data_IF_429708887861
#
_entry.id   IF_429708887861
#
_cell.length_a   1.000
_cell.length_b   1.000
_cell.length_c   1.000
_cell.angle_alpha   90.00
_cell.angle_beta   90.00
_cell.angle_gamma   90.00
#
_symmetry.space_group_name_H-M   'P 1'
#
loop_
_entity.id
_entity.type
_entity.pdbx_description
1 polymer ?
#
# COMPACT_ATOMS: atom_id res chain seq x y z
N UNK A 1 39.16 -70.86 -19.59
CA UNK A 1 37.83 -72.06 -19.18
C UNK A 1 36.90 -71.61 -18.23
N UNK A 2 35.60 -71.33 -18.69
CA UNK A 2 34.74 -71.04 -17.53
C UNK A 2 33.84 -69.99 -17.09
N UNK A 3 32.85 -68.83 -17.46
CA UNK A 3 32.49 -67.58 -16.94
C UNK A 3 31.53 -68.35 -15.56
N UNK A 4 31.80 -66.95 -14.85
CA UNK A 4 30.48 -66.45 -14.29
C UNK A 4 30.38 -65.17 -13.52
N UNK A 5 29.05 -64.24 -13.94
CA UNK A 5 28.73 -63.02 -13.67
C UNK A 5 28.64 -62.62 -12.22
N UNK A 6 28.17 -61.30 -12.15
CA UNK A 6 27.82 -60.65 -10.99
C UNK A 6 28.05 -60.25 -9.74
N UNK A 7 28.35 -59.33 -9.00
CA UNK A 7 26.94 -58.04 -9.60
C UNK A 7 27.18 -56.76 -8.28
N UNK A 8 26.52 -55.89 -8.65
CA UNK A 8 26.55 -54.51 -8.67
C UNK A 8 26.66 -54.20 -7.34
N UNK A 9 27.50 -53.18 -6.47
CA UNK A 9 26.52 -51.77 -5.44
C UNK A 9 27.37 -51.10 -6.37
N UNK A 10 26.12 -49.88 -6.05
CA UNK A 10 26.69 -48.36 -5.78
C UNK A 10 27.24 -47.84 -4.31
N UNK A 11 28.27 -47.00 -4.76
CA UNK A 11 28.69 -46.25 -3.64
C UNK A 11 28.07 -44.81 -4.00
N UNK A 12 27.26 -44.53 -3.86
CA UNK A 12 26.98 -43.15 -3.76
C UNK A 12 26.01 -43.06 -1.93
N UNK A 13 26.56 -42.64 -1.22
CA UNK A 13 26.56 -42.00 0.13
C UNK A 13 25.91 -41.06 0.25
N UNK A 14 24.29 -41.19 -0.02
CA UNK A 14 23.27 -40.08 0.12
C UNK A 14 23.23 -40.14 1.44
N UNK A 15 24.61 -38.56 1.93
CA UNK A 15 23.89 -37.86 3.13
C UNK A 15 22.37 -37.54 2.28
N UNK A 16 21.41 -37.87 3.00
CA UNK A 16 19.67 -37.57 3.05
C UNK A 16 20.10 -36.24 4.23
N UNK A 17 20.35 -35.07 3.80
CA UNK A 17 20.17 -33.94 4.69
C UNK A 17 18.98 -33.67 4.30
N UNK A 18 18.51 -34.73 5.79
CA UNK A 18 16.79 -34.38 6.30
C UNK A 18 16.82 -32.99 6.33
N UNK A 19 16.43 -31.59 6.34
CA UNK A 19 16.16 -30.15 6.81
C UNK A 19 14.99 -31.22 7.08
N UNK A 20 15.04 -31.81 8.78
CA UNK A 20 13.78 -31.34 9.18
C UNK A 20 13.25 -30.20 9.73
N UNK A 21 12.20 -29.44 9.57
CA UNK A 21 11.80 -28.37 9.50
C UNK A 21 11.29 -28.99 10.89
N UNK A 22 12.26 -27.80 11.69
CA UNK A 22 11.98 -28.54 13.17
C UNK A 22 10.26 -28.29 13.32
N UNK A 23 9.88 -28.91 13.78
CA UNK A 23 8.15 -28.76 14.33
C UNK A 23 8.38 -28.15 15.71
N UNK A 24 8.26 -26.80 15.09
CA UNK A 24 7.84 -26.29 16.47
C UNK A 24 6.86 -26.35 17.27
N UNK A 25 7.71 -27.44 18.59
CA UNK A 25 6.43 -27.78 19.71
C UNK A 25 5.81 -26.90 20.55
N UNK A 26 4.48 -27.06 20.15
CA UNK A 26 3.33 -26.32 20.32
C UNK A 26 2.82 -26.61 21.79
N UNK A 27 3.01 -25.34 22.69
CA UNK A 27 2.69 -26.13 23.99
C UNK A 27 1.64 -24.75 25.00
N UNK A 28 0.65 -25.99 25.11
CA UNK A 28 -0.91 -25.02 25.99
C UNK A 28 -0.14 -24.72 27.05
N UNK A 29 -0.55 -23.35 27.73
CA UNK A 29 -0.01 -22.87 28.37
C UNK A 29 -1.52 -21.94 29.40
N UNK A 30 -1.49 -22.14 30.86
CA UNK A 30 -3.34 -21.80 31.70
C UNK A 30 -2.76 -21.04 32.23
N UNK A 31 -1.51 -20.22 32.81
CA UNK A 31 -1.35 -19.52 33.83
C UNK A 31 0.11 -18.48 33.13
N UNK A 32 0.25 -17.69 34.65
CA UNK A 32 1.55 -16.81 34.48
C UNK A 32 2.78 -17.63 34.61
N UNK A 33 4.02 -17.56 33.63
CA UNK A 33 5.38 -18.70 34.06
C UNK A 33 6.10 -17.98 33.02
N UNK A 34 7.48 -18.51 32.91
CA UNK A 34 8.76 -18.52 32.04
C UNK A 34 8.43 -18.79 30.70
N UNK A 35 8.58 -18.39 29.85
CA UNK A 35 8.81 -19.32 28.07
C UNK A 35 9.91 -18.92 28.03
N UNK A 36 10.64 -20.16 28.27
CA UNK A 36 12.22 -20.17 28.37
C UNK A 36 12.67 -21.40 27.49
N UNK A 37 11.99 -21.80 26.33
CA UNK A 37 12.50 -22.72 24.94
C UNK A 37 12.53 -22.49 23.91
N UNK A 38 13.57 -22.50 22.90
CA UNK A 38 13.64 -21.60 21.57
C UNK A 38 12.88 -22.05 20.73
N UNK A 39 12.47 -21.11 19.85
CA UNK A 39 11.77 -21.44 19.28
C UNK A 39 10.33 -22.49 18.94
N UNK A 40 9.95 -21.98 20.14
CA UNK A 40 8.31 -22.93 20.57
C UNK A 40 7.39 -22.47 20.54
N UNK A 41 5.78 -22.83 20.15
CA UNK A 41 4.60 -21.88 19.91
C UNK A 41 4.09 -22.38 21.84
N UNK A 42 4.11 -21.24 22.45
CA UNK A 42 3.31 -21.34 23.29
C UNK A 42 1.50 -20.71 22.97
N UNK A 43 0.70 -21.70 23.44
CA UNK A 43 -0.71 -21.24 23.10
C UNK A 43 -1.69 -20.99 24.75
N UNK A 44 -2.02 -20.07 24.63
CA UNK A 44 -2.92 -20.17 25.69
C UNK A 44 -4.43 -20.56 25.40
N UNK A 45 -4.86 -21.65 26.74
CA UNK A 45 -5.89 -21.87 25.99
C UNK A 45 -7.27 -21.61 27.27
N UNK A 46 -6.80 -20.67 28.27
CA UNK A 46 -7.53 -20.00 28.87
C UNK A 46 -6.94 -18.78 29.19
N UNK A 47 -8.23 -17.46 29.83
CA UNK A 47 -8.17 -16.53 29.84
C UNK A 47 -6.79 -16.30 31.70
N UNK A 48 -5.98 -15.98 31.88
CA UNK A 48 -5.43 -15.70 32.98
C UNK A 48 -5.96 -14.21 33.76
N UNK A 49 -5.81 -14.30 35.36
CA UNK A 49 -5.84 -13.41 35.85
C UNK A 49 -4.85 -13.41 37.02
N UNK A 50 -3.68 -12.37 36.64
CA UNK A 50 -2.76 -12.29 37.92
C UNK A 50 -3.09 -12.00 38.83
N UNK A 51 -2.61 -12.18 39.91
CA UNK A 51 -3.15 -11.92 41.39
C UNK A 51 -1.83 -11.84 41.70
N UNK A 52 -0.85 -12.55 41.59
CA UNK A 52 0.64 -11.66 42.40
C UNK A 52 1.27 -10.73 41.98
N UNK A 53 1.95 -10.12 42.68
CA UNK A 53 3.15 -8.69 42.51
C UNK A 53 4.37 -9.35 41.56
N UNK A 54 3.90 -10.14 40.57
CA UNK A 54 4.53 -10.24 39.46
C UNK A 54 4.22 -10.35 38.52
N UNK A 55 5.56 -9.97 37.24
CA UNK A 55 4.94 -10.07 35.53
C UNK A 55 4.57 -11.45 35.56
N UNK A 56 3.73 -11.43 34.29
CA UNK A 56 2.64 -12.42 33.98
C UNK A 56 3.32 -13.47 33.15
N UNK A 57 3.60 -13.06 31.38
CA UNK A 57 4.68 -14.11 31.20
C UNK A 57 6.00 -13.44 30.80
N UNK A 58 7.05 -14.09 31.32
CA UNK A 58 8.15 -13.57 30.75
C UNK A 58 8.80 -14.55 29.39
N UNK A 59 9.16 -14.07 28.41
CA UNK A 59 9.89 -14.93 27.32
C UNK A 59 11.33 -14.48 27.77
N UNK A 60 12.36 -15.65 27.43
CA UNK A 60 13.76 -15.40 27.86
C UNK A 60 14.68 -16.30 26.72
N UNK A 61 13.69 -16.72 25.70
CA UNK A 61 14.46 -17.37 24.32
C UNK A 61 13.95 -16.48 23.32
N UNK A 62 14.81 -16.87 22.47
CA UNK A 62 14.37 -16.35 20.71
C UNK A 62 13.78 -17.03 20.38
N UNK A 63 13.08 -16.80 19.28
CA UNK A 63 12.06 -17.73 18.20
C UNK A 63 10.75 -18.08 18.82
N UNK A 64 10.45 -17.65 20.08
CA UNK A 64 9.32 -17.84 20.75
C UNK A 64 7.43 -17.43 20.12
N UNK A 65 7.09 -17.77 19.76
CA UNK A 65 5.53 -17.70 19.39
C UNK A 65 5.19 -17.69 20.80
N UNK A 66 4.44 -16.54 21.29
CA UNK A 66 2.83 -17.11 22.07
C UNK A 66 1.87 -15.76 21.31
N UNK A 67 1.09 -17.15 21.07
CA UNK A 67 -0.17 -17.09 20.66
C UNK A 67 -1.31 -17.35 22.25
N UNK A 68 -2.03 -15.70 22.47
CA UNK A 68 -3.25 -16.13 23.12
C UNK A 68 -4.00 -16.22 22.87
N UNK A 69 -4.79 -16.89 21.75
CA UNK A 69 -5.44 -17.32 21.22
C UNK A 69 -7.44 -16.76 20.80
N UNK A 70 -6.89 -14.81 21.55
CA UNK A 70 -8.50 -14.32 21.43
C UNK A 70 -8.50 -13.95 23.28
N UNK A 71 -7.10 -14.87 24.27
CA UNK A 71 -7.65 -14.96 25.63
C UNK A 71 -7.11 -13.40 26.20
N UNK A 72 -7.60 -13.56 27.45
CA UNK A 72 -7.24 -12.41 28.13
C UNK A 72 -5.99 -12.87 29.28
N UNK A 73 -5.04 -11.51 29.54
CA UNK A 73 -3.96 -11.34 30.67
C UNK A 73 -4.21 -10.78 31.49
N UNK A 74 -5.26 -10.32 32.74
CA UNK A 74 -5.46 -9.44 33.58
C UNK A 74 -4.58 -9.43 34.62
N UNK A 75 -5.15 -8.23 35.44
CA UNK A 75 -4.94 -8.02 36.59
C UNK A 75 -4.85 -6.59 37.55
N UNK A 76 -4.69 -6.36 38.29
CA UNK A 76 -5.13 -5.07 38.92
C UNK A 76 -3.72 -4.64 39.94
N UNK A 77 -2.91 -5.29 39.79
CA UNK A 77 -1.53 -5.02 40.74
C UNK A 77 -0.38 -4.23 40.11
N UNK A 78 -0.92 -3.55 38.71
CA UNK A 78 0.42 -3.25 37.90
C UNK A 78 1.28 -3.57 37.36
N UNK A 79 1.30 -4.80 36.79
CA UNK A 79 2.13 -5.08 36.43
C UNK A 79 2.57 -5.28 34.90
N UNK A 80 4.05 -6.39 34.69
CA UNK A 80 4.13 -6.86 33.06
C UNK A 80 3.44 -7.70 32.55
N UNK A 81 2.48 -7.36 31.87
CA UNK A 81 1.39 -8.66 31.29
C UNK A 81 2.44 -9.52 30.50
N UNK A 82 3.30 -9.20 29.54
CA UNK A 82 4.25 -9.73 28.55
C UNK A 82 5.24 -9.24 29.01
N UNK A 83 6.58 -9.97 28.90
CA UNK A 83 7.78 -8.95 29.02
C UNK A 83 8.53 -10.40 28.37
N UNK A 84 9.88 -9.10 27.41
CA UNK A 84 10.60 -9.89 26.17
C UNK A 84 11.94 -9.43 26.85
N UNK A 85 12.57 -10.38 27.39
CA UNK A 85 13.93 -9.83 27.71
C UNK A 85 14.93 -10.35 27.03
N UNK A 86 16.02 -9.43 26.41
CA UNK A 86 17.01 -10.21 25.54
C UNK A 86 16.82 -11.20 24.70
N UNK A 87 15.71 -11.27 24.21
CA UNK A 87 14.92 -12.81 23.36
C UNK A 87 14.59 -12.06 21.83
N UNK A 88 15.05 -12.32 20.66
CA UNK A 88 15.41 -11.45 19.18
C UNK A 88 14.14 -12.84 18.49
N UNK A 89 13.65 -12.22 17.55
CA UNK A 89 12.40 -12.94 16.76
C UNK A 89 11.50 -13.82 17.30
N UNK A 90 11.01 -12.89 18.63
CA UNK A 90 9.52 -13.65 19.28
C UNK A 90 8.61 -12.66 18.44
N UNK A 91 7.38 -13.38 18.74
CA UNK A 91 5.73 -13.18 17.72
C UNK A 91 5.16 -13.61 19.44
N UNK A 92 4.37 -11.88 19.41
CA UNK A 92 2.98 -12.12 20.73
C UNK A 92 1.95 -11.58 20.03
N UNK A 93 0.69 -12.46 19.65
CA UNK A 93 0.06 -12.04 19.27
C UNK A 93 -1.66 -12.31 19.57
N UNK A 94 -2.58 -12.00 19.15
CA UNK A 94 -4.17 -12.21 19.81
C UNK A 94 -4.28 -12.04 20.93
N UNK A 95 -3.55 -11.37 21.78
CA UNK A 95 -3.98 -11.26 22.85
C UNK A 95 -4.52 -9.91 23.41
N UNK A 96 -5.62 -10.47 24.60
CA UNK A 96 -6.24 -8.86 25.10
C UNK A 96 -5.58 -8.80 26.87
N UNK A 97 -4.38 -7.80 26.79
CA UNK A 97 -4.10 -7.30 28.17
C UNK A 97 -4.17 -6.08 28.69
N UNK A 98 -5.10 -6.45 29.64
CA UNK A 98 -5.50 -5.30 30.73
C UNK A 98 -4.82 -5.55 32.45
N UNK A 99 -3.79 -4.80 32.49
CA UNK A 99 -3.35 -5.01 34.12
C UNK A 99 -3.20 -4.19 34.79
N UNK A 100 -3.60 -3.23 34.62
CA UNK A 100 -3.77 -1.64 35.69
C UNK A 100 -2.81 -0.73 34.86
N UNK A 101 -3.62 0.63 35.32
CA UNK A 101 -2.88 1.73 34.79
C UNK A 101 -2.09 2.70 36.05
N UNK A 102 -1.78 1.67 36.71
CA UNK A 102 -1.15 2.81 38.13
C UNK A 102 0.60 2.23 37.31
N UNK A 103 1.53 3.00 37.87
CA UNK A 103 2.81 2.70 37.67
C UNK A 103 3.35 1.39 37.36
N UNK A 104 3.89 0.82 37.09
CA UNK A 104 4.23 -0.93 36.53
C UNK A 104 3.63 -1.71 35.66
N UNK A 105 2.69 -1.04 35.46
CA UNK A 105 1.15 -1.63 34.63
C UNK A 105 1.78 -1.52 33.37
N UNK A 106 2.49 -2.85 32.70
CA UNK A 106 2.69 -2.31 30.97
C UNK A 106 1.88 -3.62 30.45
N UNK A 107 1.93 -3.34 29.44
CA UNK A 107 0.51 -4.96 28.37
C UNK A 107 1.65 -5.22 27.83
N UNK A 108 2.80 -4.73 27.26
CA UNK A 108 3.85 -5.50 26.59
C UNK A 108 4.87 -4.92 26.76
N UNK A 109 6.67 -5.26 27.50
CA UNK A 109 7.34 -4.66 27.45
C UNK A 109 8.56 -5.60 26.67
N UNK A 110 9.03 -4.98 25.74
CA UNK A 110 10.64 -5.60 25.30
C UNK A 110 11.78 -4.87 25.28
N UNK A 111 12.46 -5.75 25.69
CA UNK A 111 14.01 -5.10 26.07
C UNK A 111 14.89 -5.95 25.27
N UNK A 112 16.02 -4.48 24.51
CA UNK A 112 16.84 -5.13 24.00
C UNK A 112 16.50 -6.50 23.04
N UNK A 113 15.54 -6.34 22.22
CA UNK A 113 15.10 -7.99 21.60
C UNK A 113 14.61 -7.89 20.39
N UNK A 114 15.54 -7.54 19.27
CA UNK A 114 15.20 -7.63 17.81
C UNK A 114 14.48 -8.34 16.87
N UNK A 115 13.90 -7.97 15.83
CA UNK A 115 13.05 -8.62 14.76
C UNK A 115 11.99 -9.46 15.30
N UNK A 116 11.36 -8.60 16.85
CA UNK A 116 9.83 -9.40 17.42
C UNK A 116 8.46 -8.54 16.42
N UNK A 117 7.95 -9.51 16.48
CA UNK A 117 6.39 -9.28 15.88
C UNK A 117 5.55 -8.98 17.24
N UNK A 118 4.71 -7.72 17.01
CA UNK A 118 3.18 -7.69 18.14
C UNK A 118 2.33 -7.39 16.74
N UNK A 119 1.31 -8.44 17.08
CA UNK A 119 0.35 -9.00 15.61
C UNK A 119 -1.34 -8.92 16.47
N UNK A 120 -2.35 -7.86 16.34
CA UNK A 120 -3.64 -8.48 16.49
C UNK A 120 -3.82 -8.29 17.92
N UNK A 121 -2.96 -7.37 18.82
CA UNK A 121 -3.12 -7.25 20.30
C UNK A 121 -4.23 -5.92 20.45
N UNK A 122 -5.01 -6.70 21.80
CA UNK A 122 -5.50 -5.49 22.46
C UNK A 122 -5.09 -5.27 23.49
N UNK A 123 -4.50 -4.03 23.79
CA UNK A 123 -4.00 -3.55 24.69
C UNK A 123 -4.67 -2.24 25.80
N UNK A 124 -5.32 -2.59 26.50
CA UNK A 124 -6.16 -1.70 27.00
C UNK A 124 -5.84 -1.21 28.93
N UNK A 125 -6.19 0.09 29.26
CA UNK A 125 -6.21 -0.18 30.48
C UNK A 125 -4.51 0.07 31.39
N UNK A 126 -3.54 0.14 30.69
CA UNK A 126 -2.60 -0.05 31.48
C UNK A 126 -1.36 1.43 31.94
N UNK A 127 -0.59 1.34 32.17
CA UNK A 127 0.03 2.63 32.59
C UNK A 127 0.81 2.93 30.95
N UNK A 128 1.74 1.76 30.74
CA UNK A 128 2.13 1.71 29.18
C UNK A 128 1.50 0.74 28.57
N UNK A 129 0.91 0.70 27.34
CA UNK A 129 0.80 0.21 26.14
C UNK A 129 1.44 -1.29 26.26
N UNK A 130 2.54 -0.34 24.79
CA UNK A 130 3.03 -1.30 24.38
C UNK A 130 5.13 -0.55 24.73
N UNK A 131 5.69 -0.92 25.67
CA UNK A 131 7.10 -0.40 25.48
C UNK A 131 8.05 -1.25 24.75
N UNK A 132 9.18 -0.87 23.87
CA UNK A 132 10.09 -1.25 23.19
C UNK A 132 11.34 -0.31 23.53
N UNK A 133 12.41 -1.14 24.64
CA UNK A 133 13.82 -0.37 24.52
C UNK A 133 14.63 -0.77 24.38
N UNK A 134 15.98 -0.11 23.31
CA UNK A 134 16.79 -1.05 22.87
C UNK A 134 16.83 -2.45 21.59
N UNK A 135 15.25 -1.93 21.36
CA UNK A 135 14.72 -2.94 19.87
C UNK A 135 14.47 -2.80 18.76
N UNK A 136 15.45 -3.26 17.78
CA UNK A 136 15.00 -2.82 16.37
C UNK A 136 14.41 -3.65 15.39
N UNK A 137 14.24 -3.26 14.49
CA UNK A 137 13.69 -3.96 13.58
C UNK A 137 12.03 -4.97 14.05
N UNK A 138 11.20 -4.24 14.71
CA UNK A 138 10.09 -4.63 15.64
C UNK A 138 9.05 -3.92 14.67
N UNK A 139 8.54 -5.40 14.39
CA UNK A 139 6.72 -5.00 14.00
C UNK A 139 5.62 -4.88 14.12
N UNK A 140 5.48 -4.02 14.57
CA UNK A 140 3.45 -3.88 15.54
C UNK A 140 2.55 -3.28 14.38
N UNK A 141 1.98 -4.82 14.23
CA UNK A 141 0.54 -4.76 13.01
C UNK A 141 -0.59 -4.75 13.76
N UNK A 142 -1.83 -4.02 13.31
CA UNK A 142 -3.20 -4.72 13.36
C UNK A 142 -3.29 -4.66 14.89
N UNK A 143 -2.49 -3.61 15.65
CA UNK A 143 -3.29 -3.24 17.39
C UNK A 143 -3.92 -2.49 17.61
N UNK A 144 -4.64 -3.19 18.51
CA UNK A 144 -5.45 -1.84 19.47
C UNK A 144 -5.25 -1.18 20.77
N UNK A 145 -4.69 -0.20 20.79
CA UNK A 145 -3.85 0.43 21.91
C UNK A 145 -4.51 1.72 22.50
N UNK A 146 -5.26 1.23 23.85
CA UNK A 146 -6.30 2.43 23.83
C UNK A 146 -6.59 2.53 25.57
N UNK A 147 -6.85 3.80 26.24
CA UNK A 147 -7.15 4.27 27.27
C UNK A 147 -6.12 3.76 28.35
N UNK A 148 -4.41 3.97 27.70
CA UNK A 148 -3.23 3.88 28.84
C UNK A 148 -2.96 5.40 29.35
N UNK A 149 -3.34 5.31 30.71
CA UNK A 149 -2.60 6.20 31.47
C UNK A 149 -1.20 7.47 31.10
N UNK A 150 -0.31 6.60 30.64
CA UNK A 150 0.48 7.17 29.68
C UNK A 150 0.61 7.09 28.42
N UNK A 151 1.93 5.96 27.29
CA UNK A 151 2.02 6.13 26.24
C UNK A 151 1.16 5.04 25.43
N UNK A 152 0.52 4.94 24.58
CA UNK A 152 -0.20 3.91 23.86
C UNK A 152 1.17 3.00 23.62
N UNK A 153 2.12 3.68 22.52
CA UNK A 153 3.41 2.83 22.36
C UNK A 153 4.60 3.76 22.67
N UNK A 154 5.23 3.64 23.07
CA UNK A 154 6.57 4.23 23.69
C UNK A 154 7.72 3.73 23.21
N UNK A 155 8.51 3.89 21.81
CA UNK A 155 9.54 3.51 21.66
C UNK A 155 10.89 4.22 21.77
N UNK A 156 12.42 3.53 22.46
CA UNK A 156 13.08 4.65 22.95
C UNK A 156 14.22 3.91 22.40
N UNK A 157 15.49 4.47 22.05
CA UNK A 157 16.45 3.68 21.44
C UNK A 157 16.49 2.66 20.33
N UNK A 158 15.43 2.86 19.23
CA UNK A 158 14.80 1.60 18.95
C UNK A 158 14.88 2.27 17.13
N UNK A 159 15.68 1.57 16.69
CA UNK A 159 15.63 1.51 14.71
C UNK A 159 15.05 0.86 13.74
N UNK A 160 14.72 1.30 12.94
CA UNK A 160 14.15 -0.15 11.75
C UNK A 160 13.08 -0.20 12.14
N UNK A 161 12.05 -0.08 13.17
CA UNK A 161 10.98 -0.52 13.57
C UNK A 161 9.87 -0.02 12.59
N UNK A 162 8.64 -1.30 12.11
CA UNK A 162 7.39 -0.73 11.66
C UNK A 162 6.48 -0.81 12.24
N UNK A 163 5.52 0.08 12.46
CA UNK A 163 3.82 0.34 12.51
C UNK A 163 2.77 0.37 12.05
N UNK A 164 2.09 -0.47 11.66
CA UNK A 164 1.32 -0.53 10.19
C UNK A 164 -0.46 -1.04 10.86
N UNK A 165 -1.30 -0.65 10.56
CA UNK A 165 -2.70 -0.71 10.78
C UNK A 165 -2.70 -0.50 12.60
N UNK A 166 -2.20 0.51 13.33
CA UNK A 166 -2.19 0.74 14.47
C UNK A 166 -3.91 1.45 14.70
N UNK A 167 -4.39 0.86 15.53
CA UNK A 167 -5.37 2.08 16.33
C UNK A 167 -5.06 2.48 17.71
N UNK A 168 -4.90 3.83 18.04
CA UNK A 168 -3.61 3.96 19.58
C UNK A 168 -5.23 5.63 19.74
N UNK A 169 -6.04 5.56 20.59
CA UNK A 169 -7.22 6.78 20.90
C UNK A 169 -7.28 6.41 22.58
N UNK A 170 -7.00 7.58 23.65
CA UNK A 170 -7.40 7.77 24.82
C UNK A 170 -6.11 7.64 25.92
N UNK A 171 -4.85 7.51 25.24
CA UNK A 171 -3.26 7.40 26.03
C UNK A 171 -3.07 8.54 26.44
N UNK A 172 -2.23 9.38 27.17
CA UNK A 172 -2.13 10.35 27.45
C UNK A 172 -1.13 10.92 26.15
N UNK A 173 -0.55 10.03 25.66
CA UNK A 173 0.63 9.82 24.44
C UNK A 173 0.19 8.93 23.28
N UNK A 174 0.04 8.55 22.57
CA UNK A 174 -0.65 8.45 21.56
C UNK A 174 0.47 7.16 21.12
N UNK A 175 1.67 7.61 20.18
CA UNK A 175 2.86 6.97 20.09
C UNK A 175 3.99 7.95 20.09
N UNK A 176 4.84 7.45 20.86
CA UNK A 176 6.16 8.00 21.32
C UNK A 176 7.31 7.28 20.06
N UNK A 177 8.30 8.24 19.84
CA UNK A 177 9.62 7.90 19.28
C UNK A 177 10.39 8.66 19.87
N UNK A 178 10.89 7.64 20.95
CA UNK A 178 12.56 8.92 21.47
C UNK A 178 13.64 7.97 21.24
N UNK A 179 14.52 8.76 21.07
CA UNK A 179 16.30 8.29 20.83
C UNK A 179 15.87 7.35 19.52
N UNK A 180 15.17 7.33 18.67
CA UNK A 180 14.52 6.27 17.68
C UNK A 180 14.80 7.20 16.17
N UNK A 181 15.37 6.25 15.50
CA UNK A 181 15.39 6.63 14.51
C UNK A 181 15.21 6.20 13.56
N UNK A 182 14.83 6.04 11.94
CA UNK A 182 14.51 5.26 10.83
C UNK A 182 13.31 4.17 10.90
N UNK A 183 12.31 4.80 11.50
CA UNK A 183 11.12 4.05 11.57
C UNK A 183 10.11 4.57 10.80
N UNK A 184 9.08 3.28 10.49
CA UNK A 184 8.24 3.28 9.20
C UNK A 184 6.72 3.29 10.41
N UNK A 185 5.84 4.29 10.29
CA UNK A 185 4.50 4.09 10.87
C UNK A 185 3.72 4.58 9.32
N UNK A 186 2.65 3.35 9.35
CA UNK A 186 1.97 3.79 8.11
C UNK A 186 0.20 3.21 8.24
N UNK A 187 -0.64 3.16 7.62
CA UNK A 187 -1.95 3.17 7.27
C UNK A 187 -3.02 3.02 8.98
N UNK A 188 -2.41 4.29 9.51
CA UNK A 188 -2.89 4.20 11.53
C UNK A 188 -3.35 5.24 11.49
N UNK A 189 -4.32 4.94 12.54
CA UNK A 189 -5.06 6.16 13.54
C UNK A 189 -4.78 6.16 14.53
N UNK A 190 -3.79 7.04 15.02
CA UNK A 190 -3.40 7.95 16.09
C UNK A 190 -4.08 9.21 16.79
N UNK A 191 -5.64 9.15 17.30
CA UNK A 191 -6.17 10.54 16.88
C UNK A 191 -7.03 10.36 18.28
N UNK A 192 -7.26 11.21 19.07
CA UNK A 192 -8.45 11.74 20.67
C UNK A 192 -7.13 10.95 21.55
N UNK A 193 -5.77 11.41 21.44
CA UNK A 193 -5.00 11.00 22.71
C UNK A 193 -5.20 12.43 23.70
N UNK A 194 -4.65 12.07 24.64
CA UNK A 194 -5.08 13.40 25.74
C UNK A 194 -3.87 14.26 25.39
N UNK A 195 -3.00 14.14 25.05
CA UNK A 195 -1.63 15.63 24.91
C UNK A 195 -1.07 15.08 23.61
N UNK A 196 -0.68 14.21 23.26
CA UNK A 196 -0.32 14.11 22.29
C UNK A 196 -0.65 12.77 21.05
N UNK A 197 -1.08 13.00 19.73
CA UNK A 197 -1.45 11.70 19.14
C UNK A 197 0.42 11.42 19.05
N UNK A 198 1.62 11.75 18.30
CA UNK A 198 2.54 11.67 18.23
C UNK A 198 3.46 12.53 18.30
N UNK A 199 4.58 12.12 19.04
CA UNK A 199 5.65 12.80 19.86
C UNK A 199 6.80 11.76 19.31
N UNK A 200 7.66 12.83 18.85
CA UNK A 200 8.92 12.79 18.20
C UNK A 200 10.14 13.30 19.05
N UNK A 201 10.95 12.30 19.97
CA UNK A 201 11.56 13.67 20.85
C UNK A 201 13.23 13.05 20.80
N UNK A 202 14.08 14.02 21.72
CA UNK A 202 15.18 13.19 22.23
C UNK A 202 15.99 14.79 22.34
N UNK A 203 16.55 14.29 23.31
CA UNK A 203 17.05 15.96 24.65
C UNK A 203 18.33 16.67 24.46
N UNK A 204 19.10 15.55 23.82
CA UNK A 204 20.29 15.92 23.00
C UNK A 204 20.55 15.38 21.67
N UNK A 205 21.81 15.33 21.20
CA UNK A 205 22.43 14.23 20.00
C UNK A 205 22.69 12.68 20.62
N UNK A 206 22.36 12.29 19.93
CA UNK A 206 21.44 11.67 18.47
C UNK A 206 20.24 12.35 18.22
N UNK A 207 19.93 12.84 17.82
CA UNK A 207 18.40 12.91 17.29
C UNK A 207 17.25 11.84 16.91
N UNK A 208 16.24 11.81 17.23
CA UNK A 208 15.16 11.00 16.27
C UNK A 208 15.17 11.78 15.20
N UNK A 209 15.47 10.98 13.74
CA UNK A 209 15.28 11.02 12.64
C UNK A 209 15.22 10.44 11.41
N UNK A 210 14.69 10.42 10.23
CA UNK A 210 14.23 9.80 9.27
C UNK A 210 12.93 8.83 9.44
N UNK A 211 12.32 9.74 10.84
CA UNK A 211 10.99 8.69 10.63
C UNK A 211 9.78 9.46 10.07
N UNK A 212 9.42 8.04 9.52
CA UNK A 212 7.93 8.47 8.39
C UNK A 212 6.69 7.85 8.41
N UNK A 213 5.89 9.05 8.37
CA UNK A 213 4.44 8.72 9.01
C UNK A 213 3.84 8.84 7.66
N UNK A 214 3.08 7.38 6.51
CA UNK A 214 2.67 7.31 5.65
C UNK A 214 1.24 6.93 5.76
N UNK A 215 0.46 7.61 5.17
CA UNK A 215 -1.42 7.43 5.43
C UNK A 215 -1.94 7.04 6.95
N UNK A 216 -1.11 8.21 7.97
CA UNK A 216 -1.40 8.08 9.54
C UNK A 216 -2.12 9.15 9.63
N UNK A 217 -3.17 9.14 10.44
CA UNK A 217 -4.04 9.83 11.11
C UNK A 217 -3.81 10.20 12.13
N UNK A 218 -3.55 12.08 12.41
CA UNK A 218 -2.88 12.35 13.35
C UNK A 218 -3.10 13.98 13.65
N UNK A 219 -3.74 14.33 14.66
CA UNK A 219 -3.80 15.88 14.67
C UNK A 219 -3.05 16.52 15.96
N UNK A 220 -2.43 16.08 16.77
CA UNK A 220 -1.56 16.45 17.86
C UNK A 220 -0.54 16.23 18.13
N UNK A 221 0.42 16.59 17.06
CA UNK A 221 2.38 16.35 16.57
C UNK A 221 2.75 17.02 17.25
N UNK A 222 3.93 16.43 18.28
CA UNK A 222 4.94 16.89 18.80
C UNK A 222 6.40 16.87 17.90
N UNK A 223 7.04 17.93 17.71
CA UNK A 223 8.50 17.25 17.86
C UNK A 223 9.61 17.96 18.26
N UNK A 224 10.79 17.36 18.84
CA UNK A 224 11.39 18.23 19.97
C UNK A 224 12.25 19.26 19.08
N UNK A 225 12.50 20.37 19.00
CA UNK A 225 13.41 21.29 18.58
C UNK A 225 14.75 21.16 19.80
N UNK A 226 16.09 21.29 19.38
CA UNK A 226 17.39 21.63 19.49
C UNK A 226 17.95 22.72 19.21
N UNK A 227 17.47 23.73 20.49
CA UNK A 227 17.90 25.18 20.03
C UNK A 227 19.16 25.53 20.25
N UNK A 228 20.40 24.95 20.32
CA UNK A 228 21.66 25.53 20.06
C UNK A 228 22.47 24.66 18.97
N UNK A 229 21.84 23.75 18.18
CA UNK A 229 22.79 23.14 16.51
C UNK A 229 22.07 23.50 15.88
N UNK A 230 20.59 23.84 15.65
CA UNK A 230 19.72 24.35 14.49
C UNK A 230 19.28 22.76 13.70
N UNK A 231 19.51 21.89 14.48
CA UNK A 231 19.01 20.23 14.32
C UNK A 231 18.40 19.84 15.29
N UNK A 232 16.51 19.37 15.20
CA UNK A 232 15.91 18.45 16.11
C UNK A 232 15.81 17.26 15.81
N UNK A 233 14.91 16.15 16.39
CA UNK A 233 14.17 15.16 15.70
C UNK A 233 13.30 16.13 14.82
N UNK A 234 13.14 14.65 14.08
CA UNK A 234 12.57 15.13 12.64
C UNK A 234 11.10 14.12 12.78
N UNK A 235 10.18 14.58 12.08
CA UNK A 235 8.95 13.77 11.46
C UNK A 235 8.39 14.23 9.70
N UNK A 236 8.61 13.02 8.93
CA UNK A 236 8.27 13.03 7.65
C UNK A 236 6.72 12.75 6.99
N UNK A 237 6.39 13.56 6.86
CA UNK A 237 5.15 13.03 6.38
C UNK A 237 4.46 12.98 5.52
N UNK A 238 3.99 11.64 4.88
CA UNK A 238 3.35 11.08 3.32
C UNK A 238 2.04 10.40 3.71
N UNK A 239 1.66 10.29 1.79
CA UNK A 239 0.32 10.47 1.87
C UNK A 239 0.73 9.47 0.07
N UNK A 240 -0.74 8.19 0.37
CA UNK A 240 -0.55 7.67 -1.04
C UNK A 240 -1.48 8.31 -2.34
N UNK A 241 -0.85 8.42 -3.21
CA UNK A 241 -1.42 9.25 -4.71
C UNK A 241 -1.37 8.10 -5.89
N UNK A 242 -2.28 8.45 -6.00
CA UNK A 242 -2.85 7.45 -7.37
C UNK A 242 -3.91 8.01 -8.39
N UNK A 243 -3.17 8.68 -9.73
CA UNK A 243 -4.62 9.45 -10.84
C UNK A 243 -4.86 8.12 -12.13
N UNK A 244 -6.08 8.40 -12.47
CA UNK A 244 -6.58 7.47 -13.67
C UNK A 244 -6.44 8.81 -14.74
N UNK A 245 -5.80 8.01 -15.75
CA UNK A 245 -6.15 9.04 -17.06
C UNK A 245 -6.78 9.00 -18.03
N UNK A 246 -7.94 9.48 -18.17
CA UNK A 246 -8.83 9.36 -19.30
C UNK A 246 -8.94 10.28 -20.59
N UNK A 247 -9.42 9.87 -21.79
CA UNK A 247 -10.02 11.09 -23.07
C UNK A 247 -11.70 12.17 -22.31
N UNK A 248 -11.61 12.61 -23.12
CA UNK A 248 -13.01 13.12 -22.90
C UNK A 248 -14.10 12.44 -23.26
N UNK A 249 -14.38 11.54 -23.21
CA UNK A 249 -15.19 10.41 -24.02
C UNK A 249 -15.17 9.35 -22.47
N UNK A 250 -14.25 9.32 -21.64
CA UNK A 250 -14.12 8.75 -20.39
C UNK A 250 -13.99 7.27 -20.56
N UNK A 251 -12.97 7.01 -22.09
CA UNK A 251 -12.18 5.91 -22.25
C UNK A 251 -10.66 6.00 -21.01
N UNK A 252 -10.24 5.06 -20.77
CA UNK A 252 -8.88 4.94 -19.90
C UNK A 252 -7.45 5.46 -21.20
N UNK A 253 -6.71 5.98 -21.31
CA UNK A 253 -5.74 6.15 -21.87
C UNK A 253 -4.84 5.13 -20.98
N UNK A 254 -4.18 4.20 -22.53
CA UNK A 254 -3.04 3.04 -21.90
C UNK A 254 -1.69 4.05 -22.35
N UNK A 255 -0.20 3.84 -21.60
CA UNK A 255 0.49 4.17 -22.24
C UNK A 255 1.03 5.94 -21.92
N UNK A 256 0.17 6.39 -21.28
CA UNK A 256 -0.03 8.32 -20.82
C UNK A 256 1.41 8.29 -20.01
N UNK A 257 1.90 9.10 -20.64
CA UNK A 257 3.08 9.46 -19.56
C UNK A 257 2.65 10.33 -18.11
N UNK A 258 3.11 10.06 -17.25
CA UNK A 258 2.68 10.94 -16.27
C UNK A 258 4.05 11.09 -15.08
N UNK A 259 4.40 12.70 -15.19
CA UNK A 259 5.15 13.26 -14.42
C UNK A 259 4.99 14.13 -13.30
N UNK A 260 5.62 13.66 -12.21
CA UNK A 260 4.70 14.32 -10.65
C UNK A 260 6.37 15.34 -10.52
N UNK A 261 5.99 16.23 -10.44
CA UNK A 261 7.33 17.47 -9.76
C UNK A 261 6.95 18.13 -8.80
N UNK A 262 7.64 18.06 -7.42
CA UNK A 262 7.69 18.96 -6.31
C UNK A 262 7.79 20.44 -6.52
N UNK A 263 7.70 20.89 -5.60
CA UNK A 263 7.50 22.50 -5.47
C UNK A 263 8.34 23.17 -5.92
N UNK A 264 9.94 22.61 -6.17
CA UNK A 264 11.36 23.18 -6.42
C UNK A 264 11.45 22.90 -8.59
N UNK A 265 10.31 21.91 -8.70
CA UNK A 265 10.62 21.72 -10.22
C UNK A 265 11.31 20.24 -10.17
N UNK A 266 11.45 19.45 -8.90
CA UNK A 266 12.07 17.97 -9.00
C UNK A 266 10.92 17.22 -9.85
N UNK A 267 11.41 16.70 -10.75
CA UNK A 267 10.75 15.15 -10.80
C UNK A 267 10.83 14.16 -9.81
N UNK A 268 9.78 14.06 -9.32
CA UNK A 268 9.69 13.09 -8.37
C UNK A 268 9.41 11.96 -8.92
N UNK A 269 8.50 11.65 -9.77
CA UNK A 269 8.11 10.08 -10.87
C UNK A 269 8.02 10.46 -11.85
N UNK A 270 8.41 9.35 -12.70
CA UNK A 270 8.25 9.36 -14.19
C UNK A 270 7.49 8.28 -14.48
N UNK A 271 5.83 7.90 -14.82
CA UNK A 271 5.27 6.75 -14.37
C UNK A 271 4.51 6.59 -15.98
N UNK A 272 3.83 5.75 -16.25
CA UNK A 272 3.32 5.33 -17.35
C UNK A 272 1.95 4.52 -16.71
N UNK A 273 1.02 5.11 -17.90
CA UNK A 273 -0.55 4.44 -16.85
C UNK A 273 -0.71 2.72 -17.55
N UNK A 274 -1.78 2.29 -16.68
CA UNK A 274 -1.76 0.60 -17.23
C UNK A 274 -3.16 0.65 -18.45
N UNK A 275 -3.84 -0.56 -19.01
CA UNK A 275 -4.65 -0.73 -19.78
C UNK A 275 -5.85 0.05 -19.30
N UNK A 276 -6.10 0.13 -17.84
CA UNK A 276 -7.16 1.14 -17.64
C UNK A 276 -6.78 2.57 -16.86
N UNK A 277 -6.13 3.04 -17.41
CA UNK A 277 -5.35 4.76 -17.08
C UNK A 277 -4.76 5.04 -15.98
N UNK A 278 -4.57 3.93 -15.45
CA UNK A 278 -4.13 4.21 -13.75
C UNK A 278 -2.72 4.17 -14.16
N UNK A 279 -2.00 4.75 -12.99
CA UNK A 279 -0.59 4.80 -12.45
C UNK A 279 -0.63 3.69 -11.21
N UNK A 280 0.69 3.41 -11.13
CA UNK A 280 0.90 2.31 -9.70
C UNK A 280 0.95 3.53 -8.68
N UNK A 281 0.37 3.27 -7.09
CA UNK A 281 0.05 3.99 -6.29
C UNK A 281 1.47 4.47 -5.39
N UNK A 282 1.52 5.88 -5.52
CA UNK A 282 2.64 6.28 -5.66
C UNK A 282 2.62 7.04 -3.95
N UNK A 283 4.12 7.11 -3.16
CA UNK A 283 4.35 7.94 -1.87
C UNK A 283 4.61 9.60 -1.99
N UNK A 284 3.70 10.37 -1.91
CA UNK A 284 3.68 12.00 -2.08
C UNK A 284 4.44 12.41 -0.53
N UNK A 285 5.34 13.48 -0.46
CA UNK A 285 6.05 13.98 0.46
C UNK A 285 4.98 15.29 1.03
N UNK A 286 4.29 15.11 2.02
CA UNK A 286 3.42 16.56 2.24
C UNK A 286 4.32 17.56 3.44
N UNK A 287 4.97 17.23 4.36
CA UNK A 287 5.97 18.43 4.96
C UNK A 287 6.51 17.20 5.96
N UNK A 288 8.14 17.92 6.32
CA UNK A 288 9.00 17.55 7.25
C UNK A 288 8.93 18.72 8.06
N UNK A 289 8.73 17.97 9.51
CA UNK A 289 8.86 18.64 11.19
C UNK A 289 9.41 18.12 11.45
N UNK A 290 10.71 19.82 12.14
CA UNK A 290 12.06 19.67 12.70
C UNK A 290 11.61 20.40 14.12
N UNK A 291 10.25 20.32 14.57
CA UNK A 291 9.93 21.16 15.97
C UNK A 291 9.86 22.75 15.82
N UNK A 292 10.82 23.56 15.00
CA UNK A 292 11.48 24.69 14.18
C UNK A 292 10.59 25.16 13.73
N UNK A 293 10.97 23.96 12.48
CA UNK A 293 10.20 24.62 11.21
C UNK A 293 9.11 23.22 10.16
N UNK A 294 8.05 23.76 9.72
CA UNK A 294 7.97 22.57 8.80
C UNK A 294 8.32 23.20 6.88
N UNK A 295 8.85 21.61 6.40
CA UNK A 295 9.37 22.33 5.35
C UNK A 295 8.23 21.44 4.41
N UNK A 296 7.61 21.99 3.80
CA UNK A 296 6.14 21.26 3.04
C UNK A 296 6.57 21.28 1.48
N UNK A 297 6.55 20.20 0.73
CA UNK A 297 6.78 19.59 -0.70
C UNK A 297 6.23 19.92 -1.59
N UNK A 298 5.12 20.20 -1.44
CA UNK A 298 3.96 20.84 -2.18
C UNK A 298 4.10 22.29 -2.66
N UNK A 299 3.01 23.03 -3.66
CA UNK A 299 2.63 22.33 -4.49
C UNK A 299 3.20 21.23 -5.19
N UNK A 300 2.71 20.29 -5.89
CA UNK A 300 3.16 19.01 -7.11
C UNK A 300 2.44 19.43 -8.50
N UNK A 301 3.57 19.53 -9.21
CA UNK A 301 2.75 19.76 -10.85
C UNK A 301 2.95 18.21 -11.01
N UNK A 302 1.35 18.11 -11.44
CA UNK A 302 1.00 16.33 -12.10
C UNK A 302 1.09 16.76 -14.08
N UNK A 303 2.08 16.36 -14.40
CA UNK A 303 1.94 16.77 -15.73
C UNK A 303 1.45 15.44 -16.78
N UNK A 304 0.70 15.51 -17.23
CA UNK A 304 0.31 13.91 -18.28
C UNK A 304 0.77 14.54 -19.81
N UNK A 305 1.34 13.30 -20.41
CA UNK A 305 0.98 13.48 -22.02
C UNK A 305 1.13 12.23 -22.48
N UNK A 306 0.40 12.25 -24.09
CA UNK A 306 0.25 10.93 -24.68
C UNK A 306 0.46 11.68 -26.06
N UNK A 307 0.60 10.86 -27.35
CA UNK A 307 0.77 11.49 -28.76
C UNK A 307 1.32 13.22 -29.05
N UNK A 308 1.83 13.60 -27.84
CA UNK A 308 2.48 15.34 -27.91
C UNK A 308 1.01 15.80 -27.66
N UNK A 309 -0.15 15.27 -27.09
CA UNK A 309 -0.95 16.17 -26.13
C UNK A 309 -0.76 16.22 -24.46
N UNK A 310 -0.36 17.34 -24.06
CA UNK A 310 -0.51 17.52 -22.69
C UNK A 310 -1.32 18.09 -22.05
N UNK A 311 -1.62 17.65 -20.83
CA UNK A 311 -2.51 18.76 -19.32
C UNK A 311 -1.79 18.47 -18.05
N UNK A 312 -1.44 19.67 -17.79
CA UNK A 312 -0.66 19.94 -16.26
C UNK A 312 -2.07 20.04 -15.62
N UNK A 313 -1.94 19.46 -14.15
CA UNK A 313 -2.68 19.47 -12.70
C UNK A 313 -1.70 19.80 -11.95
N UNK A 314 -2.56 20.89 -10.96
CA UNK A 314 -1.58 21.46 -9.92
C UNK A 314 -2.27 20.71 -8.47
N UNK A 315 -1.58 20.30 -7.47
CA UNK A 315 -2.01 19.77 -6.31
C UNK A 315 -1.70 20.85 -5.40
N UNK A 316 -2.36 21.54 -4.70
CA UNK A 316 -1.48 22.35 -3.63
C UNK A 316 -1.63 22.42 -2.23
N UNK A 317 -2.48 21.24 -2.33
CA UNK A 317 -2.11 20.68 -0.62
C UNK A 317 -1.48 19.33 -0.92
N UNK A 318 -1.65 18.29 0.41
CA UNK A 318 -1.61 17.18 0.59
C UNK A 318 -1.74 16.84 2.25
N UNK A 319 -2.87 16.56 2.51
CA UNK A 319 -3.46 16.52 3.81
C UNK A 319 -4.25 15.32 4.14
N UNK A 320 -4.17 14.42 2.72
CA UNK A 320 -5.11 13.07 2.58
C UNK A 320 -4.74 12.13 1.89
N UNK A 321 -4.74 10.96 1.74
CA UNK A 321 -4.46 10.37 0.47
C UNK A 321 -5.44 10.80 -0.85
N UNK A 322 -4.82 10.45 -2.22
CA UNK A 322 -5.50 11.03 -3.35
C UNK A 322 -5.58 9.57 -4.03
N UNK A 323 -6.36 8.83 -4.00
CA UNK A 323 -6.22 7.30 -4.93
C UNK A 323 -7.13 7.19 -6.11
N UNK A 324 -7.92 8.31 -6.27
CA UNK A 324 -8.79 8.28 -7.31
C UNK A 324 -8.47 10.04 -7.91
N UNK A 325 -7.55 10.23 -8.37
CA UNK A 325 -7.10 11.80 -9.11
C UNK A 325 -7.79 11.35 -10.30
N UNK A 326 -8.44 12.02 -10.89
CA UNK A 326 -9.01 12.03 -12.77
C UNK A 326 -8.59 13.34 -13.34
N UNK A 327 -7.41 12.66 -14.39
CA UNK A 327 -6.77 13.34 -15.24
C UNK A 327 -7.58 13.06 -16.45
N UNK A 328 -8.04 14.12 -17.09
CA UNK A 328 -8.58 14.08 -18.04
C UNK A 328 -7.93 14.82 -19.35
N UNK A 329 -7.33 13.91 -20.86
CA UNK A 329 -6.51 14.81 -21.63
C UNK A 329 -7.33 14.69 -23.00
N UNK A 330 -7.14 15.68 -23.80
CA UNK A 330 -8.39 16.18 -24.70
C UNK A 330 -7.48 15.56 -26.02
N UNK A 331 -7.82 14.10 -26.28
CA UNK A 331 -7.30 13.29 -27.63
C UNK A 331 -8.20 14.10 -28.52
N UNK A 332 -7.90 14.79 -29.45
CA UNK A 332 -8.27 14.72 -30.83
C UNK A 332 -8.83 13.68 -31.10
N UNK A 333 -10.24 12.80 -31.66
CA UNK A 333 -10.02 11.55 -32.27
C UNK A 333 -9.39 11.57 -33.90
N UNK A 334 -8.41 10.97 -33.96
CA UNK A 334 -7.99 10.31 -35.46
C UNK A 334 -9.24 10.44 -36.19
N UNK A 335 -9.46 11.42 -36.36
CA UNK A 335 -10.76 11.26 -37.60
C UNK A 335 -9.85 10.57 -39.20
N UNK A 336 -10.11 8.87 -38.91
CA UNK A 336 -9.70 8.00 -39.39
C UNK A 336 -10.67 7.78 -40.51
N UNK A 337 -10.60 8.97 -41.52
CA UNK A 337 -11.43 8.53 -43.06
C UNK A 337 -10.74 7.58 -43.75
N UNK A 338 -10.69 6.28 -43.16
CA UNK A 338 -10.84 5.18 -43.97
C UNK A 338 -11.95 5.58 -45.44
N UNK A 339 -11.31 6.50 -46.27
CA UNK A 339 -12.07 6.21 -47.97
C UNK A 339 -12.33 5.00 -48.06
N UNK A 340 -13.95 4.74 -47.81
CA UNK A 340 -14.60 3.55 -48.47
C UNK A 340 -15.13 3.37 -49.70
N UNK A 341 -13.42 3.65 -50.50
CA UNK A 341 -13.84 3.97 -51.95
C UNK A 341 -15.42 4.25 -52.48
N UNK A 342 -15.91 5.05 -51.97
CA UNK A 342 -17.16 5.88 -52.36
C UNK A 342 -17.89 4.79 -52.21
N UNK A 343 -17.93 3.57 -51.26
CA UNK A 343 -19.36 2.81 -50.71
C UNK A 343 -20.25 3.53 -49.76
N UNK A 344 -19.67 4.39 -49.26
CA UNK A 344 -20.46 5.02 -48.22
C UNK A 344 -21.61 5.88 -49.10
N UNK A 345 -22.42 5.42 -49.38
CA UNK A 345 -23.65 6.02 -50.25
C UNK A 345 -24.16 7.36 -49.78
N UNK A 346 -24.46 7.28 -48.87
CA UNK A 346 -25.29 8.22 -47.98
C UNK A 346 -24.41 9.50 -47.03
N UNK A 347 -23.01 8.92 -47.10
CA UNK A 347 -22.57 10.24 -46.06
C UNK A 347 -21.97 10.13 -44.81
N UNK A 348 -22.75 8.57 -44.20
CA UNK A 348 -22.95 8.46 -42.63
C UNK A 348 -21.64 8.50 -41.92
N UNK A 349 -20.65 8.07 -42.91
CA UNK A 349 -19.86 7.61 -42.11
C UNK A 349 -19.42 5.87 -41.63
N UNK A 350 -20.34 5.46 -42.51
CA UNK A 350 -20.45 3.88 -42.36
C UNK A 350 -20.99 3.56 -43.97
N UNK A 351 -20.47 1.73 -44.09
CA UNK A 351 -21.20 1.48 -45.01
C UNK A 351 -22.22 -0.15 -44.69
N UNK A 352 -23.56 0.32 -44.59
CA UNK A 352 -24.22 -0.23 -44.04
C UNK A 352 -25.42 -0.78 -44.72
N UNK A 353 -26.88 -1.04 -44.18
CA UNK A 353 -28.09 -1.36 -44.55
C UNK A 353 -28.99 0.38 -45.34
N UNK A 354 -28.57 1.10 -44.92
CA UNK A 354 -28.79 2.68 -45.82
C UNK A 354 -28.42 1.95 -46.86
N UNK A 355 -27.08 2.55 -47.06
CA UNK A 355 -25.78 2.56 -48.34
C UNK A 355 -26.54 0.97 -49.38
N UNK A 356 -26.88 0.03 -48.46
CA UNK A 356 -27.24 -1.54 -49.43
C UNK A 356 -28.59 -0.79 -50.06
N UNK A 357 -29.40 -0.29 -49.26
CA UNK A 357 -30.55 0.41 -49.64
C UNK A 357 -30.89 1.60 -50.95
N UNK A 358 -29.84 1.89 -51.21
CA UNK A 358 -29.45 3.24 -52.41
C UNK A 358 -28.96 2.32 -53.09
N UNK A 359 -27.72 1.20 -53.30
CA UNK A 359 -27.42 0.35 -54.06
C UNK A 359 -28.14 -0.44 -54.70
N UNK A 360 -28.71 -1.30 -53.83
CA UNK A 360 -30.06 -2.25 -54.21
C UNK A 360 -30.94 -1.18 -55.39
N UNK A 361 -31.68 -0.67 -54.80
CA UNK A 361 -32.61 -0.06 -55.94
C UNK A 361 -31.81 0.71 -57.14
N UNK A 362 -30.96 0.79 -57.23
CA UNK A 362 -30.36 1.14 -58.59
C UNK A 362 -29.75 0.22 -59.30
N UNK A 363 -29.36 -0.72 -58.53
CA UNK A 363 -28.99 -1.78 -59.16
C UNK A 363 -29.49 -2.51 -60.58
N UNK A 364 -28.62 -2.47 -62.13
CA UNK A 364 -29.67 -3.01 -63.57
C UNK A 364 -29.52 -1.16 -63.84
N UNK A 365 -29.53 -0.40 -63.26
CA UNK A 365 -29.89 1.07 -63.85
C UNK A 365 -28.41 1.53 -65.05
N UNK A 366 -28.72 1.88 -66.07
CA UNK A 366 -28.08 2.19 -67.13
C UNK A 366 -28.36 3.56 -67.36
N UNK A 367 -26.97 3.87 -68.19
CA UNK A 367 -27.53 5.94 -67.98
C UNK A 367 -27.01 6.61 -66.93
N UNK A 368 -26.42 6.04 -65.94
CA UNK A 368 -25.30 6.24 -65.54
C UNK A 368 -24.62 7.98 -65.35
N UNK A 369 -24.99 8.95 -64.78
CA UNK A 369 -24.02 10.17 -65.42
C UNK A 369 -24.07 11.47 -64.10
N UNK A 370 -23.37 12.25 -64.70
CA UNK A 370 -23.07 13.24 -63.27
C UNK A 370 -24.63 13.95 -63.72
N UNK A 371 -25.78 14.31 -64.31
CA UNK A 371 -26.91 14.51 -64.26
C UNK A 371 -27.84 13.55 -63.42
N UNK A 372 -27.59 12.22 -63.03
CA UNK A 372 -28.65 11.35 -62.12
C UNK A 372 -28.30 11.57 -61.18
N UNK A 373 -26.67 12.16 -60.57
CA UNK A 373 -25.59 12.00 -59.40
C UNK A 373 -25.10 10.29 -59.71
N UNK A 374 -24.80 9.84 -61.04
CA UNK A 374 -24.37 8.29 -61.03
C UNK A 374 -24.85 7.52 -60.76
N UNK A 375 -26.72 7.58 -60.79
CA UNK A 375 -27.46 6.79 -60.02
C UNK A 375 -28.06 6.77 -58.82
N UNK A 376 -27.66 8.09 -57.68
CA UNK A 376 -27.50 8.11 -56.48
C UNK A 376 -26.19 7.64 -55.94
N UNK A 377 -24.95 8.07 -56.67
CA UNK A 377 -24.06 7.44 -56.07
C UNK A 377 -23.80 5.85 -56.12
N UNK A 378 -24.55 4.78 -56.46
CA UNK A 378 -24.69 3.82 -56.81
C UNK A 378 -23.69 3.04 -58.20
N UNK A 379 -23.24 3.91 -58.76
CA UNK A 379 -22.40 3.73 -59.90
C UNK A 379 -21.28 4.62 -59.25
N UNK A 380 -20.44 3.58 -58.56
CA UNK A 380 -19.24 3.94 -57.75
C UNK A 380 -18.32 3.76 -58.22
N UNK A 381 -18.04 3.31 -59.85
CA UNK A 381 -16.79 3.09 -60.65
C UNK A 381 -17.36 4.33 -61.58
N UNK A 382 -18.12 4.51 -61.79
CA UNK A 382 -18.41 5.82 -62.74
C UNK A 382 -18.41 5.24 -63.66
N UNK A 383 -18.43 4.16 -64.55
CA UNK A 383 -18.69 3.41 -65.42
C UNK A 383 -19.83 3.73 -66.40
N UNK A 384 -20.95 4.27 -66.00
CA UNK A 384 -21.94 4.67 -66.38
C UNK A 384 -23.24 3.49 -66.31
N UNK A 385 -22.81 2.83 -65.67
CA UNK A 385 -23.49 1.45 -65.27
C UNK A 385 -23.54 0.72 -63.66
N UNK A 386 -24.88 0.68 -62.82
CA UNK A 386 -24.37 0.44 -61.87
C UNK A 386 -24.61 -1.41 -61.61
N UNK A 387 -23.45 -1.97 -61.46
CA UNK A 387 -23.26 -3.68 -61.72
C UNK A 387 -22.28 -4.43 -61.18
N UNK A 388 -21.98 -5.56 -61.31
CA UNK A 388 -21.30 -6.25 -60.66
C UNK A 388 -19.65 -5.61 -60.20
N UNK A 389 -19.28 -4.44 -61.02
CA UNK A 389 -17.77 -3.55 -60.81
C UNK A 389 -18.38 -3.02 -59.22
N UNK A 390 -19.31 -2.07 -59.65
CA UNK A 390 -19.54 -1.90 -58.33
C UNK A 390 -20.10 -2.35 -57.03
N UNK A 391 -20.83 -3.46 -57.27
CA UNK A 391 -21.38 -4.41 -56.27
C UNK A 391 -19.69 -5.28 -55.61
N UNK A 392 -19.19 -5.00 -56.54
CA UNK A 392 -17.35 -5.81 -56.14
C UNK A 392 -16.88 -4.60 -54.79
N UNK A 393 -17.20 -3.43 -55.14
CA UNK A 393 -16.36 -2.30 -54.63
C UNK A 393 -17.31 -2.50 -53.24
N UNK A 394 -18.80 -2.03 -53.02
CA UNK A 394 -19.80 -2.01 -52.01
C UNK A 394 -19.77 -3.33 -51.41
N UNK A 395 -19.46 -4.55 -51.79
CA UNK A 395 -19.48 -5.34 -51.16
C UNK A 395 -18.22 -6.04 -50.00
N UNK A 396 -16.96 -5.33 -50.99
CA UNK A 396 -15.97 -5.46 -49.94
C UNK A 396 -15.66 -4.55 -49.05
N UNK A 397 -16.50 -3.33 -49.02
CA UNK A 397 -16.96 -2.49 -47.46
C UNK A 397 -17.60 -2.70 -46.71
N UNK A 398 -18.79 -3.03 -47.08
CA UNK A 398 -19.93 -3.53 -46.52
C UNK A 398 -20.09 -4.25 -45.43
N UNK A 399 -20.51 -3.75 -44.49
CA UNK A 399 -20.25 -3.55 -42.64
C UNK A 399 -18.79 -2.78 -41.88
N UNK A 400 -18.23 -2.33 -42.95
CA UNK A 400 -17.61 -1.50 -41.95
C UNK A 400 -17.87 0.12 -40.94
N UNK A 401 -17.99 -0.09 -39.96
CA UNK A 401 -18.21 0.91 -39.48
C UNK A 401 -17.87 2.49 -39.31
N UNK A 402 -16.63 2.34 -39.81
CA UNK A 402 -16.08 3.61 -39.96
C UNK A 402 -15.31 3.60 -41.52
N UNK A 403 -15.77 4.94 -41.95
CA UNK A 403 -15.75 5.58 -43.26
C UNK A 403 -15.82 7.05 -42.76
#
# INVERSE_FOLDING_TARGET
MIHKKLSIIFSTILISLFLISAISAVRYISGCQTLSSSGETYILNQNIVQNSNSDCLKITRPNIILDCNGKSITSTRNIIGVLVDNSNSVTIKNCYIDVGSGIGGYGINIIDSDNTKILENTLNNQYMGLSAHGSNNVRIENNIINNNARNGIYIISGSSNIISGLQATNNLIGLQLYYSSNNLVKDSIITGNIEQDTLISANFPPFSLNNIFLNVKHNKEYVEAYHFSGQGSELIRKWYYKAQVKDTNQNPIKNANVKIKAKNNTVVYDLTTDSNGFIYTVDLFSYINTGNLNEYHYPYEIKVSYNNIETTKTLNQLNDNILNDLIILNIAEESNTSNCNGADLDNDNKVWLSDWSIFRWNFGKRDCSIQNNFCNKADIDKNGKVWLADWGIFRTNFRNKIC
#
